data_IF_817205891874
#
_entry.id   IF_817205891874
#
_cell.length_a   1.000
_cell.length_b   1.000
_cell.length_c   1.000
_cell.angle_alpha   90.00
_cell.angle_beta   90.00
_cell.angle_gamma   90.00
#
_symmetry.space_group_name_H-M   'P 1'
#
loop_
_entity.id
_entity.type
_entity.pdbx_description
1 polymer ?
#
# COMPACT_ATOMS: atom_id res chain seq x y z
N UNK A 1 19.74 12.27 11.01
CA UNK A 1 18.62 11.32 12.25
C UNK A 1 17.14 12.52 12.20
N UNK A 2 16.40 11.94 12.05
CA UNK A 2 15.11 12.69 12.16
C UNK A 2 13.99 11.41 13.15
N UNK A 3 13.39 12.33 14.16
CA UNK A 3 11.93 11.80 14.54
C UNK A 3 11.27 11.85 13.89
N UNK A 4 9.99 10.89 12.78
CA UNK A 4 8.78 11.00 12.22
C UNK A 4 7.92 11.17 13.26
N UNK A 5 6.83 11.77 12.69
CA UNK A 5 5.83 11.39 13.07
C UNK A 5 5.25 9.78 13.01
N UNK A 6 4.22 9.57 14.26
CA UNK A 6 3.88 8.60 14.19
C UNK A 6 2.87 7.82 12.61
N UNK A 7 2.35 8.61 11.99
CA UNK A 7 1.57 8.41 10.55
C UNK A 7 2.86 7.68 9.51
N UNK A 8 3.85 8.73 9.68
CA UNK A 8 4.97 8.67 8.59
C UNK A 8 6.33 7.58 9.11
N UNK A 9 5.74 6.75 10.55
CA UNK A 9 6.51 6.14 10.87
C UNK A 9 5.95 4.57 10.39
N UNK A 10 5.20 4.54 10.68
CA UNK A 10 3.99 3.49 10.19
C UNK A 10 3.96 3.15 8.69
N UNK A 11 3.40 3.74 8.18
CA UNK A 11 3.96 3.92 6.81
C UNK A 11 5.51 3.44 6.34
N UNK A 12 6.31 4.04 6.43
CA UNK A 12 7.95 3.16 6.32
C UNK A 12 8.09 2.18 7.03
N UNK A 13 7.46 1.74 8.04
CA UNK A 13 7.54 0.13 9.05
C UNK A 13 7.04 -0.87 7.69
N UNK A 14 5.54 -0.55 7.76
CA UNK A 14 4.36 -1.02 6.43
C UNK A 14 5.73 -1.26 4.96
N UNK A 15 6.18 -0.50 4.66
CA UNK A 15 7.21 -0.63 3.00
C UNK A 15 8.00 -1.46 3.98
N UNK A 16 9.11 -1.31 5.04
CA UNK A 16 10.09 -2.28 5.35
C UNK A 16 9.43 -3.56 5.28
N UNK A 17 8.46 -3.96 5.75
CA UNK A 17 8.00 -4.97 5.79
C UNK A 17 7.41 -6.22 4.18
N UNK A 18 6.72 -4.73 3.42
CA UNK A 18 6.62 -5.28 2.44
C UNK A 18 7.77 -5.52 1.42
N UNK A 19 9.07 -4.92 1.50
CA UNK A 19 10.32 -4.88 0.87
C UNK A 19 11.40 -6.32 1.18
N UNK A 20 11.18 -6.76 2.15
CA UNK A 20 12.16 -7.90 2.89
C UNK A 20 11.44 -8.39 4.12
N UNK A 21 12.07 -9.69 4.32
CA UNK A 21 11.51 -10.37 5.48
C UNK A 21 12.11 -10.16 7.03
N UNK A 22 10.89 -9.33 7.44
CA UNK A 22 11.50 -8.58 9.03
C UNK A 22 11.29 -10.14 10.44
N UNK A 23 12.01 -10.18 10.99
CA UNK A 23 11.79 -11.58 11.68
C UNK A 23 11.77 -11.06 13.09
N UNK A 24 12.06 -9.53 13.36
CA UNK A 24 11.93 -9.04 15.03
C UNK A 24 11.79 -7.68 15.03
N UNK A 25 11.86 -7.14 16.29
CA UNK A 25 11.53 -5.88 16.24
C UNK A 25 13.01 -4.74 16.33
N UNK A 26 13.76 -5.54 16.58
CA UNK A 26 15.22 -5.08 16.74
C UNK A 26 15.33 -4.89 15.10
N UNK A 27 15.31 -5.71 14.67
CA UNK A 27 16.18 -5.48 13.20
C UNK A 27 15.00 -4.66 12.59
N UNK A 28 13.72 -4.25 12.93
CA UNK A 28 12.79 -3.54 12.58
C UNK A 28 13.21 -1.95 12.81
N UNK A 29 14.14 -1.44 14.19
CA UNK A 29 14.49 -0.51 14.73
C UNK A 29 15.88 -0.05 13.91
N UNK A 30 16.95 -1.02 13.90
CA UNK A 30 17.95 -1.02 13.09
C UNK A 30 17.67 -0.78 11.48
N UNK A 31 16.92 -1.09 10.54
CA UNK A 31 16.51 -0.73 9.47
C UNK A 31 15.71 0.87 9.53
N UNK A 32 15.12 0.93 10.10
CA UNK A 32 14.53 2.44 10.48
C UNK A 32 15.58 3.50 11.03
N UNK A 33 16.71 2.87 11.87
CA UNK A 33 18.21 3.57 12.08
C UNK A 33 18.94 3.98 10.61
N UNK A 34 18.71 3.06 9.80
CA UNK A 34 19.65 3.53 8.50
C UNK A 34 18.70 4.10 7.44
N UNK A 35 17.29 4.23 7.45
CA UNK A 35 16.86 5.48 6.68
C UNK A 35 16.73 6.57 7.65
N UNK A 36 17.32 6.64 8.57
CA UNK A 36 17.76 8.32 9.29
C UNK A 36 16.40 8.20 10.36
N UNK A 37 15.90 6.92 10.85
CA UNK A 37 14.31 7.71 10.80
C UNK A 37 14.99 6.80 13.09
N UNK A 38 14.94 7.46 14.42
CA UNK A 38 14.90 7.03 15.35
C UNK A 38 13.81 6.62 15.73
N UNK A 39 13.57 5.39 16.85
CA UNK A 39 12.37 4.90 16.72
C UNK A 39 13.13 4.08 18.42
N UNK A 40 12.55 3.87 19.30
CA UNK A 40 12.49 2.88 20.22
C UNK A 40 11.67 0.93 19.89
N UNK A 41 12.44 0.47 20.72
CA UNK A 41 11.43 -1.00 20.13
C UNK A 41 10.15 -1.02 20.95
N UNK A 42 10.21 -0.22 22.37
CA UNK A 42 8.72 -0.09 22.50
C UNK A 42 7.81 0.74 21.49
N UNK A 43 8.40 1.69 21.03
CA UNK A 43 7.53 2.40 19.92
C UNK A 43 7.26 1.61 18.57
N UNK A 44 8.04 0.72 18.13
CA UNK A 44 8.02 -0.33 17.11
C UNK A 44 6.76 -0.83 17.11
N UNK A 45 7.12 -1.60 18.94
CA UNK A 45 6.04 -2.51 19.22
C UNK A 45 4.72 -1.95 19.16
N UNK A 46 4.34 -0.72 19.75
CA UNK A 46 2.72 -0.35 19.47
C UNK A 46 2.27 -0.04 18.16
N UNK A 47 3.44 0.16 17.36
CA UNK A 47 3.43 0.93 15.40
C UNK A 47 2.59 -0.86 15.17
N UNK A 48 3.27 -1.78 15.28
CA UNK A 48 3.14 -3.18 14.61
C UNK A 48 1.63 -3.76 14.87
N UNK A 49 1.31 -3.22 16.29
CA UNK A 49 -0.15 -3.62 16.78
C UNK A 49 -0.96 -2.76 16.26
N UNK A 50 -1.00 -1.69 16.41
CA UNK A 50 -1.76 -0.38 15.51
C UNK A 50 -1.69 -0.62 14.10
N UNK A 51 -0.32 -1.10 13.46
CA UNK A 51 -1.03 -1.73 12.15
C UNK A 51 -1.46 -3.03 11.74
N UNK A 52 -1.92 -4.11 12.86
CA UNK A 52 -2.26 -5.19 12.58
C UNK A 52 -1.32 -6.55 12.28
N UNK A 53 -0.04 -5.83 12.41
CA UNK A 53 0.88 -6.87 11.94
C UNK A 53 1.10 -8.26 12.44
N UNK A 54 1.26 -9.16 11.52
CA UNK A 54 0.91 -10.95 12.66
C UNK A 54 2.49 -11.33 11.94
N UNK A 55 2.50 -12.47 12.37
CA UNK A 55 3.73 -13.25 11.79
C UNK A 55 3.75 -13.97 11.75
N UNK A 56 4.25 -14.30 10.62
CA UNK A 56 3.54 -15.18 9.51
C UNK A 56 4.65 -16.11 8.95
N UNK A 57 4.91 -18.07 8.73
CA UNK A 57 5.86 -18.55 7.82
C UNK A 57 5.99 -17.99 7.03
N UNK A 58 6.95 -17.95 6.08
CA UNK A 58 7.46 -17.23 5.01
C UNK A 58 8.35 -18.72 4.19
N UNK A 59 8.17 -18.58 3.29
CA UNK A 59 8.86 -19.84 1.70
C UNK A 59 10.27 -19.89 2.42
N UNK A 60 10.60 -20.71 3.27
CA UNK A 60 11.89 -21.07 3.47
C UNK A 60 12.14 -21.47 4.97
N UNK A 61 10.74 -21.08 5.64
CA UNK A 61 10.70 -21.75 7.27
C UNK A 61 10.54 -20.71 8.20
N UNK A 62 11.47 -19.15 8.03
CA UNK A 62 11.56 -18.26 8.59
C UNK A 62 9.83 -17.78 9.60
N UNK A 63 10.09 -17.13 10.47
CA UNK A 63 8.79 -16.31 10.84
C UNK A 63 9.13 -14.84 10.57
N UNK A 64 7.91 -14.18 9.40
CA UNK A 64 8.47 -12.65 9.36
C UNK A 64 6.98 -11.94 9.83
N UNK A 65 7.22 -10.91 10.08
CA UNK A 65 6.15 -9.76 10.15
C UNK A 65 5.55 -9.38 9.13
N UNK A 66 4.35 -9.46 8.74
CA UNK A 66 3.52 -9.10 7.65
C UNK A 66 1.98 -8.19 8.12
N UNK A 67 1.64 -7.25 7.23
CA UNK A 67 0.73 -7.06 7.41
C UNK A 67 -0.65 -7.16 6.66
N UNK A 68 -2.21 -7.89 7.17
CA UNK A 68 -2.81 -8.76 6.15
C UNK A 68 -3.39 -8.18 5.15
N UNK A 69 -3.46 -6.52 5.51
CA UNK A 69 -4.43 -5.69 4.64
C UNK A 69 -3.49 -5.38 3.28
N UNK A 70 -1.85 -4.92 3.95
CA UNK A 70 -0.78 -5.41 2.01
C UNK A 70 -0.08 -6.62 2.10
N UNK A 71 -0.91 -7.47 2.43
CA UNK A 71 -0.83 -8.85 1.31
C UNK A 71 -0.87 -8.53 0.24
N UNK A 72 -0.16 -7.77 -0.77
CA UNK A 72 -0.33 -8.22 -1.88
C UNK A 72 -0.57 -9.14 -2.90
N UNK A 73 -0.06 -10.41 -2.09
CA UNK A 73 -0.96 -11.83 -2.24
C UNK A 73 -2.41 -11.69 -2.61
N UNK A 74 -2.95 -10.79 -2.27
CA UNK A 74 -4.36 -11.05 -3.22
C UNK A 74 -4.20 -10.13 -4.05
N UNK A 75 -3.58 -10.29 -5.01
CA UNK A 75 -4.30 -10.17 -6.03
C UNK A 75 -5.39 -10.20 -6.19
N UNK A 76 -6.36 -9.20 -6.89
CA UNK A 76 -7.29 -9.04 -6.95
C UNK A 76 -7.08 -9.95 -8.14
N UNK A 77 -8.47 -10.91 -8.52
CA UNK A 77 -8.21 -11.99 -9.75
C UNK A 77 -8.07 -10.91 -10.61
N UNK A 78 -7.09 -11.40 -11.98
CA UNK A 78 -7.18 -10.78 -12.72
C UNK A 78 -8.08 -9.95 -13.68
N UNK A 79 -9.00 -10.51 -13.59
CA UNK A 79 -10.40 -10.14 -13.58
C UNK A 79 -11.28 -9.00 -13.05
N UNK A 80 -10.98 -8.61 -11.71
CA UNK A 80 -11.57 -7.52 -11.18
C UNK A 80 -11.56 -6.21 -11.28
N UNK A 81 -10.55 -5.79 -11.88
CA UNK A 81 -9.92 -4.65 -12.52
C UNK A 81 -11.03 -4.38 -13.71
N UNK A 82 -11.09 -5.53 -14.46
CA UNK A 82 -11.32 -5.39 -15.49
C UNK A 82 -13.05 -4.73 -15.49
N UNK A 83 -13.65 -6.23 -14.96
CA UNK A 83 -14.93 -5.56 -14.08
C UNK A 83 -15.25 -4.55 -13.73
N UNK A 84 -14.39 -3.68 -12.72
CA UNK A 84 -14.64 -2.64 -12.08
C UNK A 84 -14.34 -1.79 -13.60
N UNK A 85 -13.36 -1.84 -14.45
CA UNK A 85 -13.40 -0.73 -15.53
C UNK A 85 -14.87 -0.65 -16.72
N UNK A 86 -15.02 -2.10 -16.74
CA UNK A 86 -16.96 -2.68 -17.36
C UNK A 86 -17.41 -1.99 -16.57
N UNK A 87 -17.88 -1.66 -15.69
CA UNK A 87 -19.29 -1.31 -14.63
C UNK A 87 -19.04 -0.08 -14.87
N UNK A 88 -18.39 0.95 -13.78
CA UNK A 88 -17.88 2.27 -13.37
C UNK A 88 -17.25 3.40 -14.26
N UNK A 89 -16.54 2.79 -15.89
CA UNK A 89 -15.65 3.46 -15.94
C UNK A 89 -16.37 4.14 -17.34
N UNK A 90 -16.94 5.34 -17.59
CA UNK A 90 -18.06 5.90 -18.96
C UNK A 90 -17.27 6.87 -19.65
N UNK A 91 -15.85 7.25 -19.10
CA UNK A 91 -15.36 8.25 -20.36
C UNK A 91 -13.70 7.95 -19.90
N UNK A 92 -12.49 8.21 -21.22
CA UNK A 92 -11.13 7.73 -20.59
C UNK A 92 -10.48 9.23 -21.56
N UNK A 93 -10.17 10.02 -20.84
CA UNK A 93 -9.09 10.98 -21.61
C UNK A 93 -7.70 11.05 -20.93
N UNK A 94 -7.06 11.16 -22.05
CA UNK A 94 -5.32 11.70 -21.64
C UNK A 94 -4.85 12.69 -21.57
N UNK A 95 -3.68 13.78 -20.71
CA UNK A 95 -2.92 14.47 -21.35
C UNK A 95 -1.72 14.39 -20.68
N UNK A 96 -0.73 13.87 -21.66
CA UNK A 96 1.04 13.69 -20.77
C UNK A 96 1.16 12.36 -20.06
N UNK A 97 1.48 12.47 -18.39
CA UNK A 97 1.64 11.02 -17.65
C UNK A 97 0.27 11.43 -17.58
N UNK A 98 -0.88 11.50 -17.59
CA UNK A 98 -2.15 11.63 -16.87
C UNK A 98 -3.03 11.25 -17.72
N UNK A 99 -3.62 10.38 -17.39
CA UNK A 99 -5.04 9.63 -17.12
C UNK A 99 -6.23 10.04 -16.42
N UNK A 100 -7.08 10.52 -17.33
CA UNK A 100 -8.52 11.04 -16.24
C UNK A 100 -9.75 10.01 -16.98
N UNK A 101 -10.36 9.26 -15.91
CA UNK A 101 -11.41 8.44 -15.98
C UNK A 101 -12.13 9.04 -15.50
N UNK A 102 -13.60 8.97 -16.09
CA UNK A 102 -14.94 9.28 -15.81
C UNK A 102 -15.60 8.68 -15.64
N UNK A 103 -16.56 8.23 -14.25
CA UNK A 103 -17.13 7.55 -13.67
C UNK A 103 -19.16 8.20 -13.35
N UNK A 104 -19.39 7.05 -13.05
CA UNK A 104 -20.80 7.74 -12.31
C UNK A 104 -20.46 8.42 -10.98
N UNK A 105 -21.81 9.15 -10.60
CA UNK A 105 -21.54 10.02 -8.94
C UNK A 105 -21.12 9.42 -8.38
N UNK A 106 -20.39 8.97 -7.32
CA UNK A 106 -19.80 8.54 -6.57
C UNK A 106 -19.05 7.36 -6.62
N UNK A 107 -18.97 7.08 -7.52
CA UNK A 107 -18.16 5.64 -8.15
C UNK A 107 -16.55 5.66 -8.48
N UNK A 108 -16.05 6.90 -8.39
CA UNK A 108 -14.41 7.35 -8.60
C UNK A 108 -13.77 6.07 -7.68
N UNK A 109 -13.88 6.25 -6.05
CA UNK A 109 -13.27 5.82 -5.22
C UNK A 109 -13.08 4.27 -5.40
N UNK A 110 -13.99 3.90 -5.93
CA UNK A 110 -14.37 2.07 -6.55
C UNK A 110 -13.47 1.86 -7.56
N UNK A 111 -12.95 3.03 -8.25
CA UNK A 111 -12.35 2.37 -9.83
C UNK A 111 -10.96 2.17 -9.28
N UNK A 112 -10.40 4.09 -8.68
CA UNK A 112 -9.10 3.76 -8.03
C UNK A 112 -8.92 2.94 -7.14
N UNK A 113 -9.75 2.55 -6.06
CA UNK A 113 -9.28 1.02 -5.45
C UNK A 113 -8.98 -0.22 -6.31
N UNK A 114 -9.33 -0.53 -7.45
CA UNK A 114 -9.18 -1.09 -8.30
C UNK A 114 -7.79 -1.55 -8.56
N UNK A 115 -7.80 0.31 -9.03
CA UNK A 115 -6.70 0.60 -9.93
C UNK A 115 -5.19 0.49 -8.73
N UNK A 116 -5.20 0.48 -7.54
CA UNK A 116 -4.33 0.30 -6.83
C UNK A 116 -4.10 -0.83 -6.43
N UNK A 117 -4.88 -1.94 -6.20
CA UNK A 117 -4.51 -3.14 -5.58
C UNK A 117 -4.53 -4.12 -6.85
N UNK A 118 -4.72 -3.78 -8.20
CA UNK A 118 -4.04 -4.63 -9.39
C UNK A 118 -2.51 -4.12 -9.31
N UNK A 119 -1.97 -3.36 -8.88
CA UNK A 119 -0.42 -3.18 -9.16
C UNK A 119 0.27 -2.90 -10.36
N UNK A 120 -0.24 -2.09 -11.29
CA UNK A 120 0.43 -1.92 -12.54
C UNK A 120 1.33 -1.64 -12.29
N UNK A 121 2.67 -1.81 -13.05
CA UNK A 121 3.82 -1.42 -12.95
C UNK A 121 4.19 0.00 -13.88
N UNK A 122 3.49 0.75 -14.70
CA UNK A 122 3.24 2.01 -15.17
C UNK A 122 2.64 2.56 -14.48
N UNK A 123 1.76 2.56 -13.84
CA UNK A 123 1.05 3.57 -12.46
C UNK A 123 1.70 3.79 -11.37
N UNK A 124 2.11 4.96 -11.20
CA UNK A 124 2.77 5.76 -10.08
C UNK A 124 1.40 5.55 -9.13
N UNK A 125 0.14 6.12 -9.23
CA UNK A 125 -0.59 5.73 -8.77
C UNK A 125 -2.26 6.67 -8.87
N UNK A 126 -3.35 7.76 -8.49
CA UNK A 126 -4.55 7.97 -8.35
C UNK A 126 -4.90 8.47 -7.37
N UNK A 127 -5.71 9.50 -8.13
CA UNK A 127 -6.50 10.23 -6.72
C UNK A 127 -7.96 10.63 -7.63
N UNK A 128 -8.99 9.77 -6.94
CA UNK A 128 -9.93 9.91 -7.18
C UNK A 128 -10.58 11.45 -6.80
N UNK A 129 -12.05 11.66 -6.88
CA UNK A 129 -12.63 12.85 -6.85
C UNK A 129 -13.71 11.71 -6.53
N UNK A 130 -15.69 12.58 -6.50
CA UNK A 130 -16.57 11.74 -7.04
C UNK A 130 -17.12 10.69 -7.93
N UNK A 131 -16.37 11.82 -9.21
CA UNK A 131 -17.10 11.22 -10.50
C UNK A 131 -16.18 11.45 -11.44
N UNK A 132 -15.18 11.18 -11.09
CA UNK A 132 -13.70 11.73 -11.96
C UNK A 132 -12.09 11.19 -10.96
N UNK A 133 -11.40 10.54 -11.42
CA UNK A 133 -10.27 9.72 -10.78
C UNK A 133 -9.07 10.47 -12.20
N UNK A 134 -7.68 11.03 -11.56
CA UNK A 134 -6.47 10.91 -12.03
C UNK A 134 -5.84 9.85 -11.69
N UNK A 135 -4.87 9.84 -13.03
CA UNK A 135 -4.00 8.76 -12.94
C UNK A 135 -2.38 8.61 -13.71
N UNK A 136 -1.73 8.60 -13.12
CA UNK A 136 -0.03 8.94 -13.09
C UNK A 136 0.80 7.65 -13.32
#
# INVERSE_FOLDING_TARGET
MATLGKPQRQHRIARLLEEQAVSSQSQLVELLAADGVVATQATVSRDLEDLGAVKVRIPGGTMAYAIPEHAKDRSAPDDHLRRVMGEFVVDVAHSGNIVVLRTPPGSAHVVGSALDRAGLPDVLGNVAGDDTLLVV
#
